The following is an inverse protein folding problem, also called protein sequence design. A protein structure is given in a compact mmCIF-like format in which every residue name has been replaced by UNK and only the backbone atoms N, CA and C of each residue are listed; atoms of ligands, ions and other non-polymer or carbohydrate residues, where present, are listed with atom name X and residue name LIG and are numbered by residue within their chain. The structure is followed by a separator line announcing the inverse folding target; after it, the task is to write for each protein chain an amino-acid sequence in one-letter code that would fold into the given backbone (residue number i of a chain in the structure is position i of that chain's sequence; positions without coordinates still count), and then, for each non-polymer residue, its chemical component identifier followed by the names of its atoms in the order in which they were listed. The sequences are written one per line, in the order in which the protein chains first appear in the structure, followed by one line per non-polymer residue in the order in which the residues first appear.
data_IF_903947860403
#
_entry.id   IF_903947860403
#
_cell.length_a   1.000
_cell.length_b   1.000
_cell.length_c   1.000
_cell.angle_alpha   90.00
_cell.angle_beta   90.00
_cell.angle_gamma   90.00
#
_symmetry.space_group_name_H-M   'P 1'
#
loop_
_entity.id
_entity.type
_entity.pdbx_description
1 polymer ?
#
# COMPACT_ATOMS: atom_id res chain seq x y z
N UNK A 1 -14.07 5.16 -20.57
CA UNK A 1 -14.64 4.64 -22.51
C UNK A 1 -13.11 4.92 -22.86
N UNK A 2 -11.49 4.61 -23.17
CA UNK A 2 -10.91 5.05 -23.93
C UNK A 2 -10.60 3.21 -24.28
N UNK A 3 -10.42 3.17 -25.89
CA UNK A 3 -10.09 2.19 -26.33
C UNK A 3 -9.04 2.30 -27.21
N UNK A 4 -8.26 1.22 -26.60
CA UNK A 4 -7.13 -0.11 -27.56
C UNK A 4 -5.82 0.67 -28.06
N UNK A 5 -5.00 -0.08 -28.01
CA UNK A 5 -3.71 -0.01 -28.62
C UNK A 5 -2.33 -1.05 -28.13
N UNK A 6 -2.57 -2.17 -28.25
CA UNK A 6 -0.93 -3.21 -27.85
C UNK A 6 -0.98 -3.60 -26.79
N UNK A 7 -1.92 -4.92 -26.45
CA UNK A 7 -1.90 -5.30 -25.04
C UNK A 7 -0.68 -7.06 -25.76
N UNK A 8 0.23 -7.40 -25.77
CA UNK A 8 0.78 -8.86 -25.59
C UNK A 8 0.16 -10.37 -25.05
N UNK A 9 -0.06 -11.05 -25.40
CA UNK A 9 -0.81 -12.21 -24.57
C UNK A 9 0.09 -12.01 -23.40
N UNK A 10 -0.42 -11.02 -22.56
CA UNK A 10 0.31 -11.42 -20.88
C UNK A 10 -0.80 -11.19 -20.34
N UNK A 11 -0.22 -11.82 -18.72
CA UNK A 11 -1.12 -12.07 -17.58
C UNK A 11 -1.89 -11.27 -17.29
N UNK A 12 -2.55 -11.41 -16.64
CA UNK A 12 -4.21 -10.23 -15.83
C UNK A 12 -3.32 -9.86 -15.17
N UNK A 13 -3.30 -8.29 -15.12
CA UNK A 13 -2.43 -7.16 -14.52
C UNK A 13 -3.00 -6.49 -13.33
N UNK A 14 -4.89 -6.63 -13.45
CA UNK A 14 -6.03 -6.04 -12.80
C UNK A 14 -5.64 -6.85 -11.02
N UNK A 15 -5.40 -5.79 -10.31
CA UNK A 15 -5.32 -6.03 -8.77
C UNK A 15 -3.33 -6.31 -8.47
N UNK A 16 -2.88 -6.43 -9.62
CA UNK A 16 -1.25 -6.65 -9.45
C UNK A 16 -0.38 -5.32 -8.90
N UNK A 17 -0.50 -4.21 -8.87
CA UNK A 17 -0.22 -3.10 -9.19
C UNK A 17 0.16 -2.46 -7.62
N UNK A 18 -0.57 -3.01 -6.88
CA UNK A 18 -0.68 -2.24 -5.19
C UNK A 18 0.23 -3.55 -4.24
N UNK A 19 0.55 -4.70 -5.09
CA UNK A 19 1.46 -5.53 -4.67
C UNK A 19 2.36 -5.57 -4.84
N UNK A 20 2.91 -5.26 -6.30
CA UNK A 20 4.03 -4.83 -7.07
C UNK A 20 4.21 -3.91 -6.58
N UNK A 21 4.29 -2.52 -6.30
CA UNK A 21 4.37 -1.12 -5.86
C UNK A 21 4.83 -1.74 -4.33
N UNK A 22 4.07 -2.09 -3.42
CA UNK A 22 4.66 -2.41 -1.99
C UNK A 22 5.81 -3.72 -2.07
N UNK A 23 5.80 -4.56 -2.60
CA UNK A 23 7.22 -5.27 -2.86
C UNK A 23 8.18 -4.22 -3.35
N UNK A 24 8.23 -3.54 -4.28
CA UNK A 24 9.14 -2.42 -4.13
C UNK A 24 9.87 -1.85 -3.48
N UNK A 25 8.65 -1.29 -2.68
CA UNK A 25 9.18 -0.36 -1.26
C UNK A 25 9.90 -1.41 -0.36
N UNK A 26 9.50 -2.26 -0.38
CA UNK A 26 10.21 -3.80 0.82
C UNK A 26 11.49 -4.07 0.07
N UNK A 27 11.58 -4.44 -1.24
CA UNK A 27 13.30 -4.07 -1.56
C UNK A 27 13.70 -3.04 -1.10
N UNK A 28 13.41 -1.36 -1.58
CA UNK A 28 14.17 -0.57 -1.37
C UNK A 28 14.66 -0.64 0.10
N UNK A 29 13.38 -0.32 1.12
CA UNK A 29 13.46 -0.66 2.32
C UNK A 29 14.77 -1.63 2.66
N UNK A 30 15.01 -3.23 2.12
CA UNK A 30 15.98 -3.93 2.69
C UNK A 30 17.27 -3.22 1.88
N UNK A 31 17.20 -2.76 0.88
CA UNK A 31 18.86 -1.74 0.35
C UNK A 31 19.18 -1.21 0.57
N UNK A 32 18.46 -0.02 1.77
CA UNK A 32 18.61 0.97 2.54
C UNK A 32 19.54 0.61 4.10
N UNK A 33 18.37 -0.58 4.66
CA UNK A 33 18.58 -0.61 5.56
C UNK A 33 19.32 -1.66 6.52
N UNK A 34 20.08 -2.17 4.45
CA UNK A 34 21.25 -3.27 4.98
C UNK A 34 22.66 -2.53 4.58
N UNK A 35 22.11 -1.41 3.51
CA UNK A 35 23.70 -0.58 3.55
C UNK A 35 24.82 -1.09 4.82
N UNK A 36 25.44 -0.38 4.38
CA UNK A 36 27.12 -0.51 5.16
C UNK A 36 26.56 0.90 6.07
N UNK A 37 26.01 1.92 5.60
CA UNK A 37 25.99 3.54 6.26
C UNK A 37 24.97 2.93 7.36
N UNK A 38 23.73 2.39 7.07
CA UNK A 38 22.82 2.29 8.12
C UNK A 38 23.47 1.05 8.97
N UNK A 39 24.11 -0.12 9.06
CA UNK A 39 25.04 -0.94 9.53
C UNK A 39 25.70 0.01 10.82
N UNK A 40 26.10 0.77 10.44
CA UNK A 40 27.26 1.38 11.23
C UNK A 40 26.65 2.84 12.10
N UNK A 41 25.07 2.99 12.14
CA UNK A 41 24.16 3.73 12.71
C UNK A 41 23.40 2.95 13.54
N UNK A 42 23.59 1.46 13.55
CA UNK A 42 22.83 0.91 13.92
C UNK A 42 23.63 -0.12 15.42
N UNK A 43 24.78 0.32 15.05
CA UNK A 43 25.86 -0.29 16.43
C UNK A 43 26.16 1.06 17.07
N UNK A 44 25.16 2.03 16.97
CA UNK A 44 24.99 3.08 17.62
C UNK A 44 23.48 3.15 18.79
N UNK A 45 22.54 2.28 18.08
CA UNK A 45 21.19 2.18 18.80
C UNK A 45 20.53 3.04 17.73
N UNK A 46 20.76 3.08 16.51
CA UNK A 46 19.59 3.14 16.07
C UNK A 46 18.52 2.40 15.65
N UNK A 47 17.06 2.54 15.47
CA UNK A 47 16.20 2.02 14.97
C UNK A 47 15.53 2.10 13.73
N UNK A 48 15.78 0.84 13.02
CA UNK A 48 14.91 0.89 11.43
C UNK A 48 13.36 1.60 11.49
N UNK A 49 13.13 2.50 10.48
CA UNK A 49 12.04 2.58 9.73
C UNK A 49 11.35 1.22 9.22
N UNK A 50 10.48 0.96 10.28
CA UNK A 50 9.38 -0.26 9.53
C UNK A 50 8.04 0.13 8.22
N UNK A 51 8.36 -0.41 7.11
CA UNK A 51 7.09 -0.17 5.95
C UNK A 51 6.16 -0.70 7.19
N UNK A 52 4.92 0.52 6.39
CA UNK A 52 3.57 0.20 7.37
C UNK A 52 2.81 0.32 6.16
N UNK A 53 1.76 -0.79 5.68
CA UNK A 53 0.40 -1.06 4.88
C UNK A 53 -0.23 -0.33 5.22
N UNK A 54 -0.94 0.59 4.44
CA UNK A 54 -1.65 1.35 4.98
C UNK A 54 -3.43 1.25 4.19
N UNK A 55 -4.48 1.01 3.99
CA UNK A 55 -5.73 0.68 3.02
C UNK A 55 -5.41 -0.53 2.24
N UNK A 56 -5.74 -1.63 3.29
CA UNK A 56 -5.36 -3.22 2.71
C UNK A 56 -6.31 -4.00 2.94
N UNK A 57 -7.95 -3.32 3.16
CA UNK A 57 -8.64 -3.46 2.93
C UNK A 57 -8.94 -4.18 1.33
N UNK A 58 -9.24 -5.24 0.89
CA UNK A 58 -9.82 -5.27 -0.24
C UNK A 58 -11.18 -4.69 -0.60
N UNK A 59 -10.65 -3.95 -1.97
CA UNK A 59 -12.52 -3.31 -2.18
C UNK A 59 -12.99 -3.60 -3.65
N UNK A 60 -11.98 -4.80 -3.79
CA UNK A 60 -12.77 -5.25 -5.58
C UNK A 60 -13.55 -6.68 -4.88
N UNK A 61 -14.91 -7.21 -4.93
CA UNK A 61 -15.60 -8.23 -4.31
C UNK A 61 -14.69 -9.64 -4.96
N UNK A 62 -14.60 -9.86 -6.31
CA UNK A 62 -13.99 -10.76 -7.04
C UNK A 62 -12.45 -11.14 -6.30
N UNK A 63 -11.75 -10.35 -5.40
CA UNK A 63 -10.41 -10.97 -5.00
C UNK A 63 -11.56 -11.12 -3.57
N UNK A 64 -10.57 -12.14 -2.36
CA UNK A 64 -10.77 -12.41 -0.90
C UNK A 64 -10.41 -11.00 0.04
N UNK A 65 -11.00 -11.11 0.46
CA UNK A 65 -11.59 -9.60 1.48
C UNK A 65 -9.68 -9.79 2.39
N UNK A 66 -9.18 -10.78 2.79
CA UNK A 66 -7.65 -10.86 3.13
C UNK A 66 -6.42 -10.71 2.30
N UNK A 67 -7.19 -10.60 0.80
CA UNK A 67 -6.27 -10.21 -0.71
C UNK A 67 -4.59 -9.64 -0.05
N UNK A 68 -4.79 -8.39 0.31
CA UNK A 68 -3.65 -7.41 0.28
C UNK A 68 -2.84 -7.10 1.59
N UNK A 69 -3.55 -8.20 2.68
CA UNK A 69 -3.06 -8.58 4.21
C UNK A 69 -1.75 -9.89 3.95
N UNK A 70 -2.37 -10.81 3.28
CA UNK A 70 -1.52 -12.17 2.94
C UNK A 70 -0.30 -11.64 2.39
N UNK A 71 -0.85 -11.17 0.99
CA UNK A 71 0.58 -10.33 0.23
C UNK A 71 1.81 -10.03 0.78
N UNK A 72 1.49 -9.36 2.07
CA UNK A 72 2.57 -7.94 1.83
C UNK A 72 2.70 -8.26 3.67
N UNK A 73 2.82 -9.74 3.92
CA UNK A 73 3.42 -10.44 5.16
C UNK A 73 4.53 -10.18 4.86
N UNK A 74 5.74 -9.60 6.02
CA UNK A 74 7.20 -9.09 5.78
C UNK A 74 7.79 -9.18 7.25
N UNK A 75 8.59 -9.59 7.60
CA UNK A 75 9.64 -9.02 8.41
C UNK A 75 9.85 -7.95 8.53
N UNK A 76 9.71 -6.83 9.78
CA UNK A 76 10.18 -5.71 10.19
C UNK A 76 9.32 -5.11 9.12
N UNK A 77 7.67 -5.25 8.91
CA UNK A 77 6.73 -4.77 8.47
C UNK A 77 5.68 -4.33 9.45
N UNK A 78 4.31 -3.42 9.57
CA UNK A 78 3.42 -2.97 10.30
C UNK A 78 2.20 -3.10 9.13
N UNK A 79 1.43 -3.80 9.34
CA UNK A 79 -0.36 -3.75 8.92
C UNK A 79 -1.22 -2.75 9.57
N UNK A 80 -1.22 -1.67 9.13
CA UNK A 80 -2.68 -1.09 10.14
C UNK A 80 -4.12 -1.61 9.30
N UNK A 81 -4.97 -2.69 9.86
CA UNK A 81 -5.91 -2.57 9.51
C UNK A 81 -7.94 -2.42 10.18
N UNK A 82 -8.79 -1.76 9.23
CA UNK A 82 -9.60 -1.57 9.85
C UNK A 82 -10.18 -2.74 10.65
N UNK A 83 -10.99 -2.66 11.87
CA UNK A 83 -11.79 -3.73 12.29
C UNK A 83 -12.12 -4.61 11.62
N UNK A 84 -13.28 -4.66 10.68
CA UNK A 84 -13.58 -5.11 9.55
C UNK A 84 -12.61 -6.63 9.13
N UNK A 85 -11.48 -6.08 8.05
CA UNK A 85 -10.34 -6.18 7.43
C UNK A 85 -9.51 -7.09 8.89
N UNK A 86 -9.44 -6.70 10.05
CA UNK A 86 -8.84 -7.62 11.07
C UNK A 86 -9.54 -9.01 11.60
N UNK A 87 -11.34 -8.52 11.59
CA UNK A 87 -12.05 -9.49 11.88
C UNK A 87 -11.90 -10.65 10.95
N UNK A 88 -12.17 -10.67 9.59
CA UNK A 88 -11.77 -11.13 8.33
C UNK A 88 -10.36 -12.31 8.56
N UNK A 89 -9.53 -11.32 8.65
CA UNK A 89 -8.19 -12.08 8.62
C UNK A 89 -8.35 -13.17 10.01
N UNK A 90 -8.69 -12.41 10.95
CA UNK A 90 -8.69 -13.53 12.50
C UNK A 90 -9.48 -14.80 12.22
N UNK A 91 -10.64 -14.43 11.60
CA UNK A 91 -11.28 -15.97 11.01
C UNK A 91 -10.66 -17.18 9.96
N UNK A 92 -10.21 -16.49 9.35
CA UNK A 92 -10.08 -17.48 7.96
C UNK A 92 -8.71 -16.65 7.36
N UNK A 93 -7.36 -16.17 7.72
CA UNK A 93 -6.57 -15.51 6.74
C UNK A 93 -5.36 -16.40 7.09
N UNK A 94 -4.47 -16.63 6.45
CA UNK A 94 -3.45 -17.84 6.15
C UNK A 94 -2.01 -17.00 6.27
N UNK A 95 -1.44 -16.53 7.89
CA UNK A 95 -0.19 -16.45 7.31
C UNK A 95 0.96 -17.16 7.62
N UNK A 96 1.64 -16.37 6.26
CA UNK A 96 3.10 -16.73 5.51
C UNK A 96 3.60 -15.59 5.00
N UNK A 97 4.84 -15.96 5.11
CA UNK A 97 6.10 -14.35 4.27
C UNK A 97 5.62 -14.10 3.40
N UNK A 98 4.86 -13.43 2.86
CA UNK A 98 4.56 -13.34 0.90
C UNK A 98 4.81 -12.50 0.20
N UNK A 99 5.56 -11.47 1.05
CA UNK A 99 5.47 -10.50 0.61
C UNK A 99 7.52 -10.60 -0.34
N UNK A 100 8.13 -11.20 -0.26
CA UNK A 100 9.08 -12.05 -0.82
C UNK A 100 9.01 -12.91 -1.99
N UNK A 101 7.57 -13.58 -1.66
CA UNK A 101 7.21 -14.12 -3.20
C UNK A 101 7.29 -13.12 -4.28
N UNK A 102 6.50 -11.99 -3.83
CA UNK A 102 5.89 -10.71 -4.41
C UNK A 102 7.24 -10.21 -5.24
N UNK A 103 8.41 -10.40 -4.58
CA UNK A 103 9.60 -9.75 -5.11
C UNK A 103 10.35 -10.73 -6.33
N UNK A 104 9.84 -11.54 -6.16
CA UNK A 104 10.21 -12.40 -8.22
C UNK A 104 9.95 -11.53 -8.99
N UNK A 105 8.68 -10.97 -9.03
CA UNK A 105 7.54 -10.71 -10.11
C UNK A 105 7.59 -9.00 -9.93
N UNK A 106 7.81 -8.09 -9.22
CA UNK A 106 7.30 -7.00 -8.59
C UNK A 106 8.12 -5.97 -9.88
N UNK A 107 8.82 -6.00 -10.36
CA UNK A 107 9.91 -5.29 -11.57
C UNK A 107 9.06 -5.68 -12.72
N UNK A 108 8.97 -6.57 -12.90
CA UNK A 108 8.44 -7.32 -14.09
C UNK A 108 6.72 -7.04 -14.11
N UNK A 109 6.18 -6.86 -13.21
CA UNK A 109 4.63 -6.65 -13.25
C UNK A 109 5.01 -5.10 -13.44
N UNK A 110 5.48 -3.82 -12.56
CA UNK A 110 5.81 -2.62 -12.75
C UNK A 110 6.24 -2.22 -14.30
N UNK A 111 6.66 -2.88 -14.77
CA UNK A 111 7.55 -2.84 -16.43
C UNK A 111 5.99 -3.25 -17.38
N UNK A 112 5.40 -4.05 -17.47
CA UNK A 112 4.30 -4.90 -18.46
C UNK A 112 3.29 -3.59 -17.46
N UNK A 113 2.84 -2.86 -16.74
CA UNK A 113 1.87 -2.04 -16.63
C UNK A 113 2.27 -0.44 -16.86
N UNK A 114 3.59 -0.06 -17.19
CA UNK A 114 4.23 0.91 -18.48
C UNK A 114 4.12 0.58 -19.95
N UNK A 115 4.36 -1.06 -20.02
CA UNK A 115 3.82 -1.07 -21.34
C UNK A 115 2.74 -0.83 -22.11
N UNK A 116 1.42 -1.29 -21.04
CA UNK A 116 0.38 -0.71 -21.80
C UNK A 116 0.06 0.36 -21.49
N UNK A 117 0.89 1.38 -21.39
CA UNK A 117 0.06 2.78 -21.09
C UNK A 117 -0.08 3.12 -19.77
N UNK A 118 0.12 2.62 -18.60
CA UNK A 118 -0.30 3.28 -17.60
C UNK A 118 1.20 3.51 -16.39
N UNK A 119 1.32 4.73 -16.49
CA UNK A 119 2.21 6.09 -15.56
C UNK A 119 2.05 5.59 -14.29
N UNK A 120 2.66 5.02 -13.45
CA UNK A 120 2.89 4.61 -12.06
C UNK A 120 3.36 6.28 -11.14
N UNK A 121 4.29 7.01 -12.41
CA UNK A 121 4.55 8.40 -11.60
C UNK A 121 3.21 9.03 -11.56
N UNK A 122 2.50 9.35 -12.69
CA UNK A 122 1.00 10.14 -12.54
C UNK A 122 0.07 9.72 -11.75
N UNK A 123 0.28 8.15 -11.63
CA UNK A 123 -1.12 8.40 -10.94
C UNK A 123 -1.14 8.31 -9.22
N UNK A 124 0.70 8.30 -9.05
CA UNK A 124 0.88 8.29 -7.60
C UNK A 124 1.17 9.79 -6.86
N UNK A 125 1.50 10.65 -8.12
CA UNK A 125 1.36 12.45 -7.91
C UNK A 125 -0.17 12.03 -7.79
N UNK A 126 -0.62 12.05 -8.42
CA UNK A 126 -2.26 12.22 -8.48
C UNK A 126 -3.19 11.51 -7.30
N UNK A 127 -2.90 10.23 -6.92
CA UNK A 127 -3.24 9.71 -5.42
C UNK A 127 -2.77 10.68 -4.33
N UNK A 128 -1.45 10.90 -4.25
CA UNK A 128 -0.88 11.94 -3.27
C UNK A 128 -1.93 13.48 -3.09
N UNK A 129 -1.93 13.97 -3.97
CA UNK A 129 -2.93 15.70 -4.20
C UNK A 129 -4.16 14.73 -3.67
N UNK A 130 -4.96 13.91 -4.46
CA UNK A 130 -6.48 13.45 -3.95
C UNK A 130 -6.32 13.11 -2.57
N UNK A 131 -5.32 12.29 -1.88
CA UNK A 131 -5.06 11.99 -0.76
C UNK A 131 -5.23 13.19 0.44
N UNK A 132 -3.97 13.73 0.17
CA UNK A 132 -4.40 15.37 0.74
C UNK A 132 -5.33 15.99 0.86
N UNK A 133 -5.92 16.40 0.06
CA UNK A 133 -7.08 17.08 -0.10
C UNK A 133 -8.31 16.78 0.69
N UNK A 134 -8.41 15.11 0.62
CA UNK A 134 -9.49 14.17 1.21
C UNK A 134 -9.13 14.10 2.97
N UNK A 135 -7.96 13.95 3.14
CA UNK A 135 -7.38 14.43 4.65
C UNK A 135 -8.05 16.05 4.87
N UNK A 136 -7.40 16.82 3.91
CA UNK A 136 -8.16 18.54 4.57
C UNK A 136 -9.14 18.47 4.58
N UNK A 137 -9.81 18.12 4.02
CA UNK A 137 -11.14 17.80 4.00
C UNK A 137 -11.63 17.23 5.12
N UNK A 138 -11.91 16.19 5.69
CA UNK A 138 -12.02 15.69 6.70
C UNK A 138 -11.97 15.96 8.17
N UNK A 139 -10.67 16.66 8.04
CA UNK A 139 -9.93 17.61 9.26
C UNK A 139 -11.29 18.91 9.35
N UNK A 140 -11.72 19.75 7.97
CA UNK A 140 -12.70 20.84 8.31
C UNK A 140 -13.60 20.12 8.61
N UNK A 141 -14.61 19.06 8.46
CA UNK A 141 -15.67 18.47 8.69
C UNK A 141 -15.52 18.28 9.94
N UNK A 142 -14.40 17.95 10.84
CA UNK A 142 -14.10 17.64 12.04
C UNK A 142 -14.28 18.94 12.90
N UNK A 143 -13.89 20.05 12.12
CA UNK A 143 -13.77 21.22 13.05
C UNK A 143 -15.25 22.18 12.90
N UNK A 144 -15.88 21.75 11.98
CA UNK A 144 -17.09 22.00 11.60
C UNK A 144 -18.31 21.85 12.63
N UNK A 145 -17.93 20.28 13.46
CA UNK A 145 -18.47 19.96 14.28
C UNK A 145 -18.40 20.12 15.42
N UNK A 146 -17.45 21.05 15.45
CA UNK A 146 -16.80 21.26 16.91
C UNK A 146 -17.05 22.40 17.34
N UNK A 147 -17.55 23.01 16.19
CA UNK A 147 -17.97 24.41 16.44
C UNK A 147 -19.30 24.41 16.48
N UNK A 148 -19.71 23.66 15.84
CA UNK A 148 -21.55 23.62 15.83
C UNK A 148 -21.79 23.43 17.34
N UNK A 149 -21.35 22.18 17.58
CA UNK A 149 -21.19 21.66 19.31
C UNK A 149 -21.10 22.50 20.65
N UNK A 150 -19.92 23.47 20.21
CA UNK A 150 -19.58 24.53 20.50
C UNK A 150 -20.61 25.53 21.10
N UNK A 151 -20.88 25.93 19.74
CA UNK A 151 -22.13 26.73 19.82
C UNK A 151 -23.36 26.75 20.29
N UNK A 152 -23.75 25.44 20.48
CA UNK A 152 -24.94 24.84 20.94
C UNK A 152 -25.14 25.02 22.69
N UNK A 153 -23.68 24.68 23.13
CA UNK A 153 -23.77 24.41 24.60
C UNK A 153 -23.34 25.89 25.05
N UNK A 154 -23.17 27.34 24.58
CA UNK A 154 -23.01 28.48 25.04
C UNK A 154 -24.18 29.25 25.19
#
# INVERSE_FOLDING_TARGET
RAGAAGAAPGRPLRGRAAIANACAAYADFGALFHSPRWQALTSQGSLVQRPLWASTSTKDPSLPDTYYVEALIGEQTVNTLPPATFAAYRDHGKPAPRIREGMAEEKLVLRELGEVGIDLEEITATLEREGVASFAASFASLLSVIERKAAALA
#
